data_IF_898914578365
#
_entry.id   IF_898914578365
#
_cell.length_a   1.000
_cell.length_b   1.000
_cell.length_c   1.000
_cell.angle_alpha   90.00
_cell.angle_beta   90.00
_cell.angle_gamma   90.00
#
_symmetry.space_group_name_H-M   'P 1'
#
loop_
_entity.id
_entity.type
_entity.pdbx_description
1 polymer ?
#
# COMPACT_ATOMS: atom_id res chain seq x y z
N UNK A 1 -8.75 -17.23 1.09
CA UNK A 1 -9.17 -15.34 1.49
C UNK A 1 -7.81 -14.68 1.77
N UNK A 2 -7.16 -15.68 2.88
CA UNK A 2 -6.08 -14.87 3.65
C UNK A 2 -4.84 -14.83 2.33
N UNK A 3 -4.33 -15.46 1.81
CA UNK A 3 -3.05 -14.89 1.07
C UNK A 3 -3.23 -13.86 -0.14
N UNK A 4 -4.43 -13.35 -0.36
CA UNK A 4 -5.30 -12.12 -1.15
C UNK A 4 -5.32 -10.38 0.17
N UNK A 5 -5.46 -11.27 1.51
CA UNK A 5 -5.23 -10.27 2.41
C UNK A 5 -3.68 -9.87 2.45
N UNK A 6 -2.64 -11.25 2.77
CA UNK A 6 -1.97 -10.98 3.03
C UNK A 6 -0.99 -10.28 2.16
N UNK A 7 -1.42 -10.51 0.54
CA UNK A 7 -1.15 -9.84 -0.31
C UNK A 7 -0.76 -7.98 -0.13
N UNK A 8 -2.13 -7.53 -0.03
CA UNK A 8 -2.76 -6.23 0.32
C UNK A 8 -1.58 -5.52 1.46
N UNK A 9 -1.49 -6.46 2.27
CA UNK A 9 -1.10 -6.08 3.60
C UNK A 9 0.68 -5.84 3.45
N UNK A 10 0.82 -6.80 2.43
CA UNK A 10 2.06 -6.46 1.92
C UNK A 10 2.93 -5.59 1.04
N UNK A 11 1.49 -5.31 0.20
CA UNK A 11 2.24 -3.96 -0.39
C UNK A 11 1.71 -2.73 -0.01
N UNK A 12 0.95 -2.28 0.63
CA UNK A 12 0.18 -1.60 1.97
C UNK A 12 2.08 -1.18 2.87
N UNK A 13 2.18 -2.11 3.40
CA UNK A 13 3.78 -2.03 3.99
C UNK A 13 4.94 -1.31 3.18
N UNK A 14 4.75 -2.33 2.22
CA UNK A 14 6.25 -1.69 0.87
C UNK A 14 5.77 -0.26 0.51
N UNK A 15 4.58 -0.22 0.30
CA UNK A 15 4.73 1.10 -0.08
C UNK A 15 4.27 2.29 0.89
N UNK A 16 4.66 2.27 1.99
CA UNK A 16 4.54 2.98 3.04
C UNK A 16 6.19 3.10 3.36
N UNK A 17 6.84 2.33 3.26
CA UNK A 17 8.50 2.65 3.22
C UNK A 17 9.11 3.16 2.52
N UNK A 18 8.27 3.33 1.02
CA UNK A 18 8.77 3.54 0.11
C UNK A 18 8.41 5.16 0.11
N UNK A 19 7.66 5.29 0.74
CA UNK A 19 7.01 6.47 0.92
C UNK A 19 6.35 7.07 -0.51
N UNK A 20 5.52 6.39 -1.21
CA UNK A 20 5.25 6.58 -2.59
C UNK A 20 3.53 7.19 -2.24
N UNK A 21 3.30 7.57 -3.00
CA UNK A 21 1.67 7.51 -3.50
C UNK A 21 1.29 6.65 -4.12
N UNK A 22 -0.14 5.99 -3.65
CA UNK A 22 -0.81 5.09 -4.47
C UNK A 22 -2.45 5.89 -4.34
N UNK A 23 -2.94 4.61 -5.39
CA UNK A 23 -4.49 4.68 -5.46
C UNK A 23 -4.98 3.50 -4.76
N UNK A 24 -6.11 3.66 -4.01
CA UNK A 24 -6.80 2.47 -3.41
C UNK A 24 -8.08 2.21 -4.25
N UNK A 25 -8.77 1.55 -4.60
CA UNK A 25 -10.21 1.00 -4.78
C UNK A 25 -10.41 0.30 -3.73
N UNK A 26 -11.74 0.69 -3.19
CA UNK A 26 -12.59 0.02 -2.34
C UNK A 26 -13.64 -0.82 -3.28
N UNK A 27 -13.81 -2.14 -2.36
CA UNK A 27 -15.55 -2.89 -2.92
C UNK A 27 -16.69 -2.18 -2.85
N UNK A 28 -16.75 -0.88 -2.20
CA UNK A 28 -18.04 0.00 -2.19
C UNK A 28 -17.82 1.16 -3.42
N UNK A 29 -16.84 0.64 -4.05
CA UNK A 29 -16.60 2.04 -5.24
C UNK A 29 -15.57 3.28 -4.90
N UNK A 30 -15.11 3.35 -3.73
CA UNK A 30 -14.52 4.73 -3.55
C UNK A 30 -13.01 4.48 -3.92
N UNK A 31 -12.14 5.90 -4.26
CA UNK A 31 -11.17 6.09 -4.63
C UNK A 31 -10.82 6.80 -3.77
N UNK A 32 -9.13 6.16 -2.79
CA UNK A 32 -8.32 7.27 -2.56
C UNK A 32 -7.38 6.84 -2.93
N UNK A 33 -6.46 8.64 -3.07
CA UNK A 33 -4.69 8.94 -3.82
C UNK A 33 -4.29 9.46 -2.92
N UNK A 34 -2.92 8.59 -2.50
CA UNK A 34 -1.99 9.80 -1.37
C UNK A 34 -1.21 8.51 -0.63
N UNK A 35 -0.55 9.04 0.30
CA UNK A 35 0.53 8.44 1.19
C UNK A 35 0.20 7.93 2.06
N UNK A 36 0.14 6.44 2.65
CA UNK A 36 -0.09 5.65 3.88
C UNK A 36 1.17 6.25 5.18
N UNK A 37 -0.09 6.59 5.80
CA UNK A 37 -0.05 6.86 7.61
C UNK A 37 1.11 5.89 8.28
N UNK A 38 1.64 6.24 8.97
CA UNK A 38 2.52 5.80 9.68
C UNK A 38 1.73 4.72 10.65
N UNK A 39 0.51 5.47 10.96
CA UNK A 39 -0.91 4.43 11.90
C UNK A 39 -1.32 3.37 11.02
N UNK A 40 -0.95 2.41 11.30
CA UNK A 40 -1.57 1.20 11.30
C UNK A 40 -2.21 0.71 12.23
N UNK A 41 -3.16 -0.63 12.13
CA UNK A 41 -3.60 -1.37 13.15
C UNK A 41 -3.60 -2.55 12.24
N UNK A 42 -4.27 -3.46 13.50
CA UNK A 42 -4.56 -5.11 12.62
C UNK A 42 -5.95 -5.59 11.95
N UNK A 43 -6.72 -3.63 12.28
CA UNK A 43 -8.01 -3.86 11.70
C UNK A 43 -8.04 -3.17 10.04
N UNK A 44 -7.02 -2.07 10.13
CA UNK A 44 -6.84 -1.67 8.39
C UNK A 44 -5.23 -0.35 8.74
N UNK A 45 -5.79 0.73 8.01
CA UNK A 45 -4.65 1.39 8.09
C UNK A 45 -5.04 3.05 7.49
N UNK A 46 -4.25 3.79 7.23
CA UNK A 46 -4.96 5.42 6.80
C UNK A 46 -4.30 5.39 5.66
N UNK A 47 -5.00 6.91 4.91
CA UNK A 47 -4.32 7.45 3.59
C UNK A 47 -4.82 8.58 3.74
N UNK A 48 -3.92 9.90 3.85
CA UNK A 48 -4.12 10.57 4.31
C UNK A 48 -4.88 11.11 5.65
N UNK A 49 -5.97 11.50 5.75
CA UNK A 49 -6.63 11.43 6.48
C UNK A 49 -7.97 10.37 7.01
N UNK A 50 -8.26 9.07 6.06
CA UNK A 50 -9.11 8.51 5.51
C UNK A 50 -8.49 6.91 6.64
N UNK A 51 -9.37 6.59 6.85
CA UNK A 51 -9.28 4.86 7.41
C UNK A 51 -9.74 4.04 6.47
N UNK A 52 -8.87 2.97 5.88
CA UNK A 52 -9.16 1.97 5.33
C UNK A 52 -8.87 0.62 5.93
N UNK A 53 -10.45 -0.17 5.97
CA UNK A 53 -10.45 -1.61 6.38
C UNK A 53 -9.76 -2.46 5.62
N UNK A 54 -8.55 -3.39 5.88
CA UNK A 54 -8.40 -4.39 5.09
C UNK A 54 -8.98 -5.38 4.42
N UNK A 55 -10.39 -5.83 4.81
CA UNK A 55 -11.47 -6.56 4.15
C UNK A 55 -12.09 -5.53 3.32
N UNK A 56 -11.83 -4.35 3.09
CA UNK A 56 -12.69 -3.11 2.01
C UNK A 56 -12.16 -3.44 1.16
N UNK A 57 -10.25 -3.80 0.67
CA UNK A 57 -9.68 -3.53 -0.38
C UNK A 57 -10.02 -4.15 -2.09
N UNK A 58 -10.06 -3.53 -2.38
CA UNK A 58 -10.65 -4.24 -4.13
C UNK A 58 -9.78 -4.52 -4.90
N UNK A 59 -8.50 -3.05 -5.46
CA UNK A 59 -7.03 -3.03 -5.70
C UNK A 59 -6.41 -1.52 -5.40
N UNK A 60 -5.58 -1.79 -5.64
CA UNK A 60 -4.23 -1.38 -5.87
C UNK A 60 -3.55 -0.86 -6.71
N UNK A 61 -3.54 0.37 -7.15
CA UNK A 61 -2.13 1.23 -8.52
C UNK A 61 -0.96 1.17 -7.80
N UNK A 62 -0.35 0.81 -7.65
CA UNK A 62 1.37 1.73 -7.49
C UNK A 62 2.13 2.39 -8.92
N UNK A 63 2.40 3.64 -8.59
CA UNK A 63 3.36 4.62 -9.86
C UNK A 63 4.23 3.78 -9.70
N UNK A 64 5.18 3.91 -10.86
CA UNK A 64 5.98 3.61 -11.24
C UNK A 64 7.84 3.57 -10.20
N UNK A 65 7.60 4.99 -9.72
CA UNK A 65 8.71 5.25 -8.60
C UNK A 65 8.61 4.36 -7.45
N UNK A 66 7.43 3.10 -7.08
CA UNK A 66 7.04 2.41 -6.57
C UNK A 66 8.42 1.11 -6.42
N UNK A 67 8.46 0.86 -8.09
CA UNK A 67 9.51 -0.14 -8.21
C UNK A 67 10.81 0.42 -8.69
N UNK A 68 10.84 1.98 -9.59
CA UNK A 68 12.25 2.04 -9.11
C UNK A 68 12.99 2.32 -7.86
N UNK A 69 12.34 2.44 -6.80
CA UNK A 69 13.03 2.63 -5.27
C UNK A 69 13.38 1.30 -4.89
N UNK A 70 12.47 -0.05 -5.30
CA UNK A 70 12.61 -1.25 -4.63
C UNK A 70 14.04 -1.83 -5.26
N UNK A 71 13.59 -1.37 -7.16
CA UNK A 71 15.20 -1.94 -7.56
C UNK A 71 15.96 -1.18 -7.41
N UNK A 72 16.48 -0.10 -6.96
CA UNK A 72 17.50 1.03 -6.08
C UNK A 72 17.93 -0.22 -4.91
N UNK A 73 17.14 -0.48 -3.98
CA UNK A 73 17.56 -1.11 -2.28
C UNK A 73 17.88 -2.54 -3.18
N UNK A 74 17.71 -3.14 -3.72
CA UNK A 74 18.08 -4.71 -4.15
C UNK A 74 19.19 -4.32 -4.75
N UNK A 75 19.55 -3.64 -5.72
CA UNK A 75 20.53 -3.61 -6.61
C UNK A 75 21.80 -3.05 -5.40
N UNK A 76 21.77 -2.34 -4.28
CA UNK A 76 22.41 -2.03 -2.69
C UNK A 76 22.72 -2.98 -2.20
N UNK A 77 21.37 -3.94 -1.92
CA UNK A 77 21.62 -5.23 -0.93
C UNK A 77 22.39 -6.35 -1.32
N UNK A 78 22.79 -6.63 -2.70
CA UNK A 78 23.86 -7.37 -3.63
C UNK A 78 25.18 -6.91 -3.99
N UNK A 79 25.36 -5.92 -4.35
CA UNK A 79 26.30 -5.37 -4.06
C UNK A 79 27.15 -5.22 -2.92
#
# INVERSE_FOLDING_TARGET
MTMVKNHFETVIITAYIAKQEITIQTKKGENYRGKIQKKMTEDGFYVNEGFIAWDELDSIDLEEEYFHFWQEIIKQAIE
#
